data_IF_670699039415
#
_entry.id   IF_670699039415
#
_cell.length_a   1.000
_cell.length_b   1.000
_cell.length_c   1.000
_cell.angle_alpha   90.00
_cell.angle_beta   90.00
_cell.angle_gamma   90.00
#
_symmetry.space_group_name_H-M   'P 1'
#
loop_
_entity.id
_entity.type
_entity.pdbx_description
1 polymer ?
#
# COMPACT_ATOMS: atom_id res chain seq x y z
N UNK A 1 -43.90 48.18 4.72
CA UNK A 1 -43.56 46.57 4.11
C UNK A 1 -43.08 46.63 3.03
N UNK A 2 -42.75 47.35 2.01
CA UNK A 2 -42.08 47.82 0.87
C UNK A 2 -40.27 47.56 1.26
N UNK A 3 -39.87 47.85 2.30
CA UNK A 3 -38.47 48.24 3.01
C UNK A 3 -38.18 46.17 3.56
N UNK A 4 -39.52 45.81 3.87
CA UNK A 4 -39.28 44.08 4.13
C UNK A 4 -38.88 43.22 2.87
N UNK A 5 -39.69 43.52 1.99
CA UNK A 5 -39.49 42.68 0.53
C UNK A 5 -38.11 43.03 -0.31
N UNK A 6 -37.57 44.59 -0.40
CA UNK A 6 -35.97 44.75 -0.70
C UNK A 6 -35.42 43.99 0.29
N UNK A 7 -35.32 44.07 1.49
CA UNK A 7 -34.00 43.39 2.23
C UNK A 7 -34.09 41.93 1.79
N UNK A 8 -35.75 41.36 2.15
CA UNK A 8 -35.57 40.05 0.99
C UNK A 8 -34.67 39.75 0.25
N UNK A 9 -35.00 40.59 -1.17
CA UNK A 9 -34.66 40.19 -2.11
C UNK A 9 -33.26 40.53 -2.67
N UNK A 10 -32.58 41.04 -1.33
CA UNK A 10 -31.32 41.40 -1.17
C UNK A 10 -30.38 39.99 -0.62
N UNK A 11 -31.23 39.29 0.38
CA UNK A 11 -30.61 38.61 1.00
C UNK A 11 -30.67 37.19 0.26
N UNK A 12 -32.12 36.89 -0.54
CA UNK A 12 -31.88 35.84 -1.82
C UNK A 12 -30.76 36.15 -2.83
N UNK A 13 -30.75 36.92 -3.64
CA UNK A 13 -29.55 37.45 -4.54
C UNK A 13 -28.00 36.90 -3.97
N UNK A 14 -28.17 37.38 -2.42
CA UNK A 14 -26.43 37.33 -1.76
C UNK A 14 -26.24 35.79 -1.25
N UNK A 15 -27.31 34.71 -1.15
CA UNK A 15 -27.33 33.37 -0.71
C UNK A 15 -26.97 32.86 -2.67
N UNK A 16 -28.29 32.87 -3.35
CA UNK A 16 -27.86 32.72 -4.66
C UNK A 16 -26.15 32.92 -4.93
N UNK A 17 -25.37 34.04 -4.95
CA UNK A 17 -24.37 34.35 -5.10
C UNK A 17 -23.15 33.47 -4.44
N UNK A 18 -23.38 33.34 -3.07
CA UNK A 18 -22.71 32.46 -2.10
C UNK A 18 -22.73 31.12 -2.96
N UNK A 19 -23.72 30.61 -3.10
CA UNK A 19 -23.93 29.46 -3.89
C UNK A 19 -23.36 29.04 -5.61
N UNK A 20 -23.44 30.22 -6.16
CA UNK A 20 -22.32 30.08 -7.15
C UNK A 20 -21.32 30.33 -7.14
N UNK A 21 -20.63 30.77 -6.07
CA UNK A 21 -19.06 31.23 -5.67
C UNK A 21 -18.46 29.56 -5.41
N UNK A 22 -19.52 28.98 -4.42
CA UNK A 22 -19.37 27.48 -3.95
C UNK A 22 -19.27 26.71 -4.61
N UNK A 23 -20.24 26.76 -5.93
CA UNK A 23 -20.09 25.27 -7.20
C UNK A 23 -19.00 25.69 -7.68
N UNK A 24 -18.33 26.97 -8.41
CA UNK A 24 -17.50 27.41 -8.79
C UNK A 24 -15.91 26.86 -7.81
N UNK A 25 -15.74 26.89 -6.93
CA UNK A 25 -14.84 26.59 -6.07
C UNK A 25 -14.64 24.58 -6.26
N UNK A 26 -15.47 24.17 -5.77
CA UNK A 26 -16.01 22.82 -6.32
C UNK A 26 -15.85 22.34 -7.69
N UNK A 27 -15.69 22.95 -9.16
CA UNK A 27 -15.56 22.52 -10.02
C UNK A 27 -14.03 22.62 -10.55
N UNK A 28 -13.91 23.81 -10.03
CA UNK A 28 -12.10 24.06 -9.98
C UNK A 28 -10.87 23.73 -8.90
N UNK A 29 -11.57 23.12 -8.36
CA UNK A 29 -10.53 22.21 -7.20
C UNK A 29 -10.97 20.68 -7.73
N UNK A 30 -10.43 20.28 -8.18
CA UNK A 30 -9.85 18.92 -8.66
C UNK A 30 -8.79 18.52 -7.76
N UNK A 31 -8.95 17.09 -6.88
CA UNK A 31 -8.50 16.42 -6.08
C UNK A 31 -7.22 15.98 -6.75
N UNK A 32 -6.26 16.20 -6.58
CA UNK A 32 -4.78 15.60 -6.67
C UNK A 32 -4.88 14.10 -7.71
N UNK A 33 -4.03 13.50 -8.43
CA UNK A 33 -4.11 12.05 -8.83
C UNK A 33 -2.85 12.25 -8.42
N UNK A 34 -2.33 10.72 -7.97
CA UNK A 34 -1.50 10.04 -6.96
C UNK A 34 -1.30 8.53 -7.50
N UNK A 35 -0.28 8.46 -8.14
CA UNK A 35 0.57 7.35 -9.20
C UNK A 35 1.82 6.61 -8.21
N UNK A 36 2.39 5.54 -8.29
CA UNK A 36 3.25 5.09 -7.93
C UNK A 36 4.38 5.52 -9.36
N UNK A 37 5.52 5.81 -9.26
CA UNK A 37 6.43 5.46 -10.37
C UNK A 37 7.37 4.80 -10.30
N UNK A 38 8.05 4.78 -8.96
CA UNK A 38 8.46 3.41 -9.09
C UNK A 38 9.39 3.06 -7.67
N UNK A 39 9.23 2.06 -7.47
CA UNK A 39 10.13 1.54 -6.10
C UNK A 39 11.90 0.81 -6.51
N UNK A 40 12.76 2.02 -5.47
CA UNK A 40 13.81 1.49 -5.67
C UNK A 40 14.19 0.73 -4.53
N UNK A 41 14.71 -0.23 -4.61
CA UNK A 41 15.05 -1.39 -3.70
C UNK A 41 16.38 -1.27 -3.64
N UNK A 42 16.69 -1.30 -2.22
CA UNK A 42 18.05 -0.95 -1.68
C UNK A 42 19.04 -1.77 -2.15
N UNK A 43 20.53 -1.61 -2.43
CA UNK A 43 21.52 -2.22 -2.95
C UNK A 43 21.70 -3.47 -1.67
N UNK A 44 21.85 -5.03 -1.93
CA UNK A 44 22.23 -5.64 -0.53
C UNK A 44 22.77 -5.20 0.21
N UNK A 45 24.14 -4.51 -0.04
CA UNK A 45 25.10 -3.49 0.62
C UNK A 45 24.18 -2.59 2.13
N UNK A 46 23.09 -2.26 1.58
CA UNK A 46 22.08 -1.57 2.46
C UNK A 46 21.83 -2.32 3.57
N UNK A 47 21.34 -3.58 3.56
CA UNK A 47 20.56 -4.29 4.04
C UNK A 47 20.87 -4.62 5.68
N UNK A 48 20.44 -4.12 6.58
CA UNK A 48 21.26 -4.45 7.90
C UNK A 48 20.60 -5.26 8.85
N UNK A 49 21.04 -6.52 9.01
CA UNK A 49 21.06 -7.52 10.11
C UNK A 49 21.44 -7.61 11.56
N UNK A 50 20.29 -7.35 12.44
CA UNK A 50 20.95 -7.03 13.99
C UNK A 50 19.79 -8.06 14.48
N UNK A 51 20.50 -9.23 15.04
CA UNK A 51 20.17 -10.14 15.77
C UNK A 51 18.78 -11.17 15.00
N UNK A 52 17.82 -10.94 15.18
CA UNK A 52 16.08 -11.41 14.50
C UNK A 52 15.90 -10.55 13.95
N UNK A 53 16.23 -9.13 13.25
CA UNK A 53 15.06 -8.55 12.93
C UNK A 53 16.17 -8.05 11.63
N UNK A 54 15.68 -7.83 10.31
CA UNK A 54 16.12 -6.95 8.84
C UNK A 54 15.80 -5.72 9.18
N UNK A 55 16.88 -4.68 8.93
CA UNK A 55 16.22 -2.93 8.29
C UNK A 55 16.98 -3.28 6.92
N UNK A 56 15.95 -2.62 6.19
CA UNK A 56 16.07 -2.49 4.50
C UNK A 56 15.55 -0.72 4.35
N UNK A 57 16.40 -0.13 4.20
CA UNK A 57 16.17 1.56 3.54
C UNK A 57 15.50 0.82 1.75
N UNK A 58 14.31 1.51 1.73
CA UNK A 58 14.03 1.48 0.49
C UNK A 58 13.17 3.36 0.51
N UNK A 59 13.33 3.31 -1.36
CA UNK A 59 12.71 4.84 -1.51
C UNK A 59 11.77 4.81 -2.36
N UNK A 60 10.57 5.09 -2.48
CA UNK A 60 9.26 5.21 -3.29
C UNK A 60 8.94 6.31 -3.82
N UNK A 61 8.43 6.28 -4.93
CA UNK A 61 8.52 7.59 -5.75
C UNK A 61 7.27 7.62 -6.43
N UNK A 62 6.83 8.84 -6.39
CA UNK A 62 5.21 8.75 -6.49
C UNK A 62 5.30 10.32 -7.84
N UNK A 63 4.64 9.93 -8.07
CA UNK A 63 3.98 10.95 -9.40
C UNK A 63 2.94 11.58 -8.84
N UNK A 64 2.71 13.22 -8.54
CA UNK A 64 1.92 13.47 -8.09
C UNK A 64 1.08 15.01 -8.90
N UNK A 65 0.05 14.78 -9.72
CA UNK A 65 -0.58 15.68 -10.17
C UNK A 65 -1.16 16.44 -9.68
N UNK A 66 -0.99 17.47 -9.91
CA UNK A 66 -1.92 18.75 -9.68
C UNK A 66 -2.88 19.29 -10.81
N UNK A 67 -3.89 19.24 -11.02
CA UNK A 67 -4.20 19.58 -12.50
C UNK A 67 -4.94 20.85 -12.38
N UNK A 68 -4.97 21.52 -10.48
CA UNK A 68 -5.31 22.94 -10.14
C UNK A 68 -4.53 23.57 -10.79
N UNK A 69 -5.03 25.62 -10.66
CA UNK A 69 -4.44 26.65 -10.93
C UNK A 69 -3.50 27.20 -9.65
N UNK A 70 -3.93 26.01 -8.77
CA UNK A 70 -3.29 26.54 -8.02
C UNK A 70 -2.20 25.39 -6.85
N UNK A 71 -0.90 26.15 -6.74
CA UNK A 71 0.25 25.20 -6.27
C UNK A 71 -0.34 24.55 -4.79
N UNK A 72 -0.39 23.11 -4.43
CA UNK A 72 -0.42 22.78 -3.49
C UNK A 72 0.84 22.40 -2.37
N UNK A 73 1.16 22.55 -1.12
CA UNK A 73 2.01 21.86 -0.19
C UNK A 73 1.48 20.78 0.89
N UNK A 74 2.20 19.47 0.17
CA UNK A 74 2.03 18.57 1.20
C UNK A 74 2.91 18.51 2.36
N UNK A 75 2.19 19.09 3.71
CA UNK A 75 2.53 19.48 4.99
C UNK A 75 3.35 18.39 5.82
N UNK A 76 2.52 17.04 5.41
CA UNK A 76 3.01 15.73 5.62
C UNK A 76 2.55 14.32 4.81
N UNK A 77 3.07 13.55 4.99
CA UNK A 77 3.14 12.00 4.05
C UNK A 77 3.85 11.06 5.18
N UNK A 78 2.80 10.27 5.89
CA UNK A 78 3.15 9.02 6.50
C UNK A 78 2.43 8.11 6.12
N UNK A 79 3.14 6.95 5.63
CA UNK A 79 2.71 5.59 5.52
C UNK A 79 3.16 4.85 5.93
N UNK A 80 2.60 3.62 6.24
CA UNK A 80 2.45 2.29 6.55
C UNK A 80 2.74 1.30 5.63
N UNK A 81 3.70 0.23 6.03
CA UNK A 81 4.49 -0.44 4.94
C UNK A 81 3.94 -1.81 5.54
N UNK A 82 2.75 -2.60 4.74
CA UNK A 82 2.37 -3.82 5.45
C UNK A 82 2.48 -5.32 4.33
N UNK A 83 2.69 -6.46 5.00
CA UNK A 83 2.42 -7.81 3.78
C UNK A 83 1.04 -7.69 3.52
N UNK A 84 0.99 -8.19 1.83
CA UNK A 84 0.04 -8.00 1.32
C UNK A 84 -1.01 -9.07 1.64
N UNK A 85 -0.46 -10.45 1.96
CA UNK A 85 -1.28 -11.06 2.90
C UNK A 85 -1.55 -11.15 4.35
N UNK A 86 -0.85 -10.32 4.91
CA UNK A 86 -0.76 -10.54 6.46
C UNK A 86 -0.58 -8.59 6.73
N UNK A 87 -1.78 -8.24 7.26
CA UNK A 87 -1.99 -6.77 7.29
C UNK A 87 -2.17 -6.05 8.76
N UNK A 88 -1.91 -7.15 9.62
CA UNK A 88 -2.27 -7.08 11.47
C UNK A 88 -0.54 -6.31 12.06
N UNK A 89 0.38 -6.20 11.38
CA UNK A 89 1.72 -5.97 11.53
C UNK A 89 2.73 -5.24 10.66
N UNK A 90 2.55 -3.70 11.27
CA UNK A 90 3.71 -3.26 9.82
C UNK A 90 4.83 -3.13 10.14
N UNK A 91 5.37 -3.70 8.33
CA UNK A 91 6.53 -3.55 7.97
C UNK A 91 7.75 -2.71 7.89
N UNK A 92 7.34 -1.82 8.14
CA UNK A 92 7.66 0.21 7.60
C UNK A 92 7.11 0.84 7.92
N UNK A 93 8.25 1.87 8.22
CA UNK A 93 7.33 3.50 8.65
C UNK A 93 8.19 4.20 7.20
N UNK A 94 7.38 5.09 6.49
CA UNK A 94 8.00 6.29 5.12
C UNK A 94 7.12 7.50 5.98
N UNK A 95 8.27 8.60 6.15
CA UNK A 95 8.01 10.43 6.69
C UNK A 95 8.19 10.73 5.52
N UNK A 96 7.71 11.77 4.75
CA UNK A 96 8.27 12.97 4.31
C UNK A 96 7.31 14.41 4.69
N UNK A 97 8.00 15.31 4.65
CA UNK A 97 7.36 16.89 5.19
C UNK A 97 7.21 17.68 4.20
N UNK A 98 6.46 18.52 3.98
CA UNK A 98 6.98 20.05 3.12
C UNK A 98 7.46 20.54 2.24
N UNK A 99 6.43 19.24 1.27
CA UNK A 99 7.12 18.86 -0.45
C UNK A 99 5.85 19.87 -1.38
N UNK A 100 6.19 20.93 -1.82
CA UNK A 100 6.02 21.61 -2.69
C UNK A 100 5.12 20.87 -4.11
N UNK A 101 3.97 21.22 -4.26
CA UNK A 101 3.28 20.25 -5.55
C UNK A 101 3.19 21.92 -6.34
N UNK A 102 3.54 22.43 -7.30
CA UNK A 102 3.22 22.97 -8.48
C UNK A 102 1.98 22.99 -9.23
N UNK A 103 1.67 23.90 -9.73
CA UNK A 103 0.25 24.59 -10.38
C UNK A 103 0.45 23.34 -11.97
N UNK A 104 -0.90 22.58 -12.25
CA UNK A 104 -1.02 22.11 -13.83
C UNK A 104 0.61 21.77 -13.52
N UNK A 105 1.36 20.95 -13.00
CA UNK A 105 2.38 20.16 -12.93
C UNK A 105 2.30 18.47 -12.30
N UNK A 106 2.76 17.68 -12.85
CA UNK A 106 3.59 16.47 -12.61
C UNK A 106 4.57 16.65 -11.58
N UNK A 107 4.69 16.69 -10.10
CA UNK A 107 5.68 16.28 -9.17
C UNK A 107 6.01 15.14 -8.71
N UNK A 108 7.20 14.90 -9.18
CA UNK A 108 7.76 13.75 -8.62
C UNK A 108 8.31 13.75 -7.48
N UNK A 109 7.78 12.68 -5.92
CA UNK A 109 7.80 12.90 -4.62
C UNK A 109 8.51 11.71 -4.20
N UNK A 110 9.89 11.87 -3.54
CA UNK A 110 10.46 10.90 -2.93
C UNK A 110 10.54 10.61 -1.73
N UNK A 111 9.39 9.19 -1.25
CA UNK A 111 9.32 9.33 0.24
C UNK A 111 10.65 8.10 0.61
N UNK A 112 11.66 8.37 1.50
CA UNK A 112 11.91 7.70 1.97
C UNK A 112 11.26 6.68 3.22
N UNK A 113 11.73 5.32 3.13
CA UNK A 113 11.09 4.60 3.93
C UNK A 113 12.53 3.18 4.69
N UNK A 114 11.70 3.01 5.85
CA UNK A 114 12.72 2.28 6.95
C UNK A 114 11.53 0.84 6.77
N UNK A 115 11.69 0.18 5.76
CA UNK A 115 11.01 -1.67 6.27
C UNK A 115 12.13 -2.33 7.15
N UNK A 116 11.18 -2.97 8.42
CA UNK A 116 11.86 -3.33 9.56
C UNK A 116 10.96 -4.72 9.62
N UNK A 117 12.01 -6.02 9.30
CA UNK A 117 11.26 -7.42 9.73
C UNK A 117 11.13 -7.35 11.09
N UNK A 118 10.53 -8.26 11.74
CA UNK A 118 11.39 -8.72 13.39
C UNK A 118 10.66 -10.36 13.59
N UNK A 119 11.30 -11.14 13.86
CA UNK A 119 10.93 -12.52 13.85
C UNK A 119 10.06 -12.35 15.22
N UNK A 120 10.06 -11.23 16.03
CA UNK A 120 9.63 -11.20 17.69
C UNK A 120 8.19 -10.61 17.08
N UNK A 121 7.71 -9.85 15.82
CA UNK A 121 6.50 -9.66 15.46
C UNK A 121 5.61 -10.89 14.56
N UNK A 122 6.03 -11.57 14.29
CA UNK A 122 5.73 -12.81 13.85
C UNK A 122 5.83 -14.03 14.14
N UNK A 123 5.06 -14.36 14.94
CA UNK A 123 5.48 -15.86 15.86
C UNK A 123 5.11 -16.49 15.10
N UNK A 124 4.15 -16.53 14.12
CA UNK A 124 3.86 -17.62 13.09
C UNK A 124 4.67 -17.84 11.91
N UNK A 125 5.18 -17.02 12.05
CA UNK A 125 6.51 -17.23 10.64
C UNK A 125 5.39 -16.82 9.44
N UNK A 126 4.33 -15.84 9.33
CA UNK A 126 3.22 -15.96 8.47
C UNK A 126 4.09 -14.96 7.56
N UNK A 127 4.37 -13.72 7.46
CA UNK A 127 5.25 -13.03 6.45
C UNK A 127 6.86 -13.48 6.27
N UNK A 128 7.35 -14.13 6.89
CA UNK A 128 8.67 -14.59 6.35
C UNK A 128 8.59 -15.76 5.23
N UNK A 129 7.14 -16.65 5.60
CA UNK A 129 6.59 -17.96 4.86
C UNK A 129 6.27 -16.70 3.23
N UNK A 130 5.53 -15.63 2.92
CA UNK A 130 5.57 -14.76 2.50
C UNK A 130 6.55 -14.02 1.49
N UNK A 131 7.64 -13.84 2.13
CA UNK A 131 8.66 -13.28 1.39
C UNK A 131 9.35 -14.30 0.52
N UNK A 132 9.81 -15.37 1.39
CA UNK A 132 10.56 -16.90 0.79
C UNK A 132 9.61 -17.49 -0.46
N UNK A 133 8.29 -17.60 -0.42
CA UNK A 133 7.75 -17.61 -1.17
C UNK A 133 7.84 -16.61 -2.55
N UNK A 134 7.50 -14.98 -2.01
CA UNK A 134 7.50 -14.80 -3.51
C UNK A 134 9.22 -14.45 -4.15
N UNK A 135 10.22 -14.39 -3.12
CA UNK A 135 11.70 -14.24 -3.50
C UNK A 135 12.28 -15.15 -3.94
N UNK A 136 12.06 -16.46 -3.57
CA UNK A 136 12.46 -17.13 -3.80
C UNK A 136 12.15 -18.87 -4.54
N UNK A 137 10.48 -18.58 -4.41
CA UNK A 137 9.75 -19.39 -5.13
C UNK A 137 9.03 -19.06 -6.81
N UNK A 138 8.75 -17.66 -6.59
CA UNK A 138 8.23 -16.95 -7.56
C UNK A 138 9.31 -16.46 -8.89
N UNK A 139 8.59 -17.45 -10.00
CA UNK A 139 9.50 -16.51 -11.09
C UNK A 139 9.58 -15.58 -11.64
N UNK A 140 8.94 -14.50 -10.44
CA UNK A 140 9.10 -13.04 -10.88
C UNK A 140 10.45 -12.39 -9.71
N UNK A 141 10.34 -13.50 -8.83
CA UNK A 141 11.00 -12.82 -7.45
C UNK A 141 10.93 -11.50 -6.92
N UNK A 142 9.29 -10.70 -6.94
CA UNK A 142 9.35 -9.62 -6.34
C UNK A 142 8.42 -9.82 -5.24
N UNK A 143 8.46 -9.28 -4.64
CA UNK A 143 7.55 -9.00 -3.28
C UNK A 143 6.78 -7.78 -2.89
N UNK A 144 5.17 -8.07 -2.75
CA UNK A 144 4.42 -7.12 -3.00
C UNK A 144 4.22 -6.74 -1.30
N UNK A 145 3.92 -5.29 -1.16
CA UNK A 145 3.62 -4.83 -0.32
C UNK A 145 2.39 -3.72 -0.31
N UNK A 146 1.44 -3.76 0.78
CA UNK A 146 0.19 -2.41 0.64
C UNK A 146 1.07 -1.61 1.40
N UNK A 147 0.51 -0.17 0.82
CA UNK A 147 1.00 1.25 1.80
C UNK A 147 -0.42 1.59 2.46
N UNK A 148 -0.62 2.05 3.73
CA UNK A 148 -1.44 2.54 3.46
C UNK A 148 -0.63 4.20 4.46
N UNK A 149 -0.98 4.84 3.27
CA UNK A 149 -0.21 6.48 2.98
C UNK A 149 -1.42 7.23 3.29
N UNK A 150 -1.35 8.25 4.57
CA UNK A 150 -1.54 9.52 4.87
C UNK A 150 -1.22 10.64 4.62
N UNK A 151 -1.56 11.48 3.65
CA UNK A 151 -1.44 12.51 3.45
C UNK A 151 -2.15 13.76 3.92
N UNK A 152 -2.13 15.02 4.33
CA UNK A 152 -2.26 16.26 4.64
C UNK A 152 -1.80 17.04 3.47
N UNK A 153 -2.29 17.72 2.90
CA UNK A 153 -2.54 18.48 1.55
C UNK A 153 -2.95 20.18 2.04
N UNK A 154 -2.34 21.18 2.06
CA UNK A 154 -2.65 22.32 2.31
C UNK A 154 -2.50 23.25 0.76
N UNK A 155 -4.27 23.58 0.72
CA UNK A 155 -4.02 24.25 -0.49
C UNK A 155 -4.56 25.46 0.02
N UNK A 156 -4.11 26.85 0.60
CA UNK A 156 -4.21 28.13 0.90
C UNK A 156 -3.87 27.99 2.12
N UNK A 157 -5.17 28.04 2.76
CA UNK A 157 -5.09 28.21 4.56
C UNK A 157 -6.06 27.04 4.71
N UNK A 158 -6.17 26.25 3.79
CA UNK A 158 -7.30 25.10 4.19
C UNK A 158 -6.33 23.96 4.23
N UNK A 159 -6.37 22.63 4.68
CA UNK A 159 -5.30 21.53 4.81
C UNK A 159 -6.99 20.53 4.55
N UNK A 160 -6.51 19.46 3.89
CA UNK A 160 -7.35 18.26 3.81
C UNK A 160 -6.36 17.22 3.74
N UNK A 161 -6.61 15.94 4.59
CA UNK A 161 -6.08 14.40 4.95
C UNK A 161 -6.78 13.96 3.11
N UNK A 162 -6.03 13.04 3.04
CA UNK A 162 -6.11 12.16 2.11
C UNK A 162 -5.53 10.74 2.81
N UNK A 163 -6.42 9.90 2.55
CA UNK A 163 -5.75 8.00 2.53
C UNK A 163 -5.64 7.64 1.49
N UNK A 164 -4.57 7.03 0.59
CA UNK A 164 -4.44 6.12 -0.46
C UNK A 164 -3.67 4.97 0.35
N UNK A 165 -4.08 3.81 -0.15
CA UNK A 165 -3.41 2.53 -0.18
C UNK A 165 -3.25 1.66 -1.31
N UNK A 166 -2.16 2.31 -2.11
CA UNK A 166 -1.80 1.65 -2.95
C UNK A 166 -0.94 0.32 -3.09
N UNK A 167 -0.57 -0.78 -3.83
CA UNK A 167 0.17 -1.70 -3.63
C UNK A 167 1.25 -1.31 -4.27
N UNK A 168 2.44 -2.13 -3.77
CA UNK A 168 3.46 -1.57 -4.54
C UNK A 168 4.27 -3.22 -4.40
N UNK A 169 5.07 -3.05 -6.13
CA UNK A 169 5.58 -4.53 -5.77
C UNK A 169 7.26 -3.85 -6.13
N UNK A 170 8.38 -5.08 -5.67
CA UNK A 170 9.52 -4.27 -5.84
C UNK A 170 10.28 -5.65 -6.32
N UNK A 171 11.52 -5.88 -6.34
CA UNK A 171 12.65 -7.05 -6.80
C UNK A 171 13.36 -7.50 -4.87
N UNK A 172 13.04 -8.90 -4.75
CA UNK A 172 13.54 -8.86 -3.64
C UNK A 172 14.99 -8.74 -2.92
N UNK A 173 15.20 -7.97 -2.03
CA UNK A 173 15.72 -6.85 -1.59
C UNK A 173 16.72 -7.67 -0.65
N UNK A 174 16.39 -8.78 -0.43
CA UNK A 174 17.60 -10.16 0.76
C UNK A 174 17.70 -11.17 0.16
N UNK A 175 18.46 -11.59 0.05
CA UNK A 175 19.22 -12.76 -0.22
C UNK A 175 18.23 -14.39 1.11
N UNK A 176 18.77 -15.77 0.06
CA UNK A 176 18.35 -16.78 0.85
C UNK A 176 19.61 -16.82 2.12
N UNK A 177 20.68 -16.38 1.86
CA UNK A 177 21.53 -16.44 3.37
C UNK A 177 21.55 -15.56 4.41
N UNK A 178 21.13 -14.06 4.24
CA UNK A 178 20.41 -13.39 4.92
C UNK A 178 19.15 -13.54 5.77
N UNK A 179 18.04 -14.27 4.87
CA UNK A 179 16.71 -14.87 5.13
C UNK A 179 17.50 -15.95 6.74
N UNK A 180 17.90 -16.83 6.38
CA UNK A 180 18.28 -17.65 7.18
C UNK A 180 19.13 -17.51 8.42
N UNK A 181 19.80 -16.46 8.04
CA UNK A 181 20.38 -15.70 9.09
C UNK A 181 19.55 -15.29 10.19
N UNK A 182 18.49 -14.88 10.08
CA UNK A 182 17.74 -14.10 10.86
C UNK A 182 16.54 -15.08 11.31
N UNK A 183 16.23 -15.70 10.45
CA UNK A 183 15.44 -17.12 11.30
C UNK A 183 15.92 -17.80 12.12
N UNK A 184 17.84 -18.30 12.03
CA UNK A 184 18.19 -18.94 12.88
C UNK A 184 18.29 -20.23 12.58
N UNK A 185 19.27 -21.14 13.83
CA UNK A 185 19.05 -22.64 13.62
C UNK A 185 18.30 -23.06 13.65
N UNK A 186 16.75 -22.44 14.73
CA UNK A 186 16.05 -23.19 15.07
C UNK A 186 14.75 -23.23 13.34
N UNK A 187 14.60 -22.89 12.93
CA UNK A 187 13.90 -22.94 11.60
C UNK A 187 14.32 -22.96 10.34
N UNK A 188 14.44 -24.37 9.87
CA UNK A 188 15.18 -24.30 8.16
C UNK A 188 14.23 -23.66 7.19
N UNK A 189 15.06 -22.76 6.55
CA UNK A 189 14.23 -21.99 5.39
C UNK A 189 13.93 -23.14 4.21
N UNK A 190 14.76 -24.56 3.84
CA UNK A 190 14.29 -25.35 3.26
C UNK A 190 13.29 -25.91 3.78
N UNK A 191 13.16 -26.13 5.07
CA UNK A 191 11.78 -27.25 5.17
C UNK A 191 10.51 -26.14 5.38
N UNK A 192 10.59 -24.64 5.04
CA UNK A 192 9.54 -23.62 4.96
C UNK A 192 9.50 -23.62 3.39
N UNK A 193 10.11 -23.53 2.49
CA UNK A 193 10.10 -23.46 1.25
C UNK A 193 9.50 -24.93 0.66
N UNK A 194 9.41 -26.44 1.35
CA UNK A 194 9.33 -27.47 0.55
C UNK A 194 8.04 -27.82 1.42
N UNK A 195 7.78 -27.21 2.69
CA UNK A 195 6.07 -27.20 2.81
C UNK A 195 5.63 -25.97 2.47
N UNK A 196 5.61 -25.27 1.74
CA UNK A 196 4.92 -24.06 0.99
C UNK A 196 4.68 -24.55 0.14
N UNK A 197 5.36 -25.45 -0.76
CA UNK A 197 5.77 -25.79 -1.82
C UNK A 197 4.12 -27.11 -2.04
N UNK A 198 5.09 -28.25 -1.05
CA UNK A 198 3.50 -29.08 -0.65
C UNK A 198 2.00 -28.54 -0.50
N UNK A 199 1.87 -27.56 0.06
CA UNK A 199 0.57 -27.24 0.20
C UNK A 199 0.34 -27.13 -1.14
N UNK A 200 0.96 -25.77 -1.92
CA UNK A 200 0.60 -25.15 -3.07
C UNK A 200 0.24 -26.05 -3.89
N UNK A 201 0.78 -27.33 -4.53
CA UNK A 201 0.60 -29.08 -5.19
C UNK A 201 -0.99 -29.53 -4.73
N UNK A 202 -0.97 -29.23 -3.20
CA UNK A 202 -2.46 -30.33 -2.87
C UNK A 202 -3.33 -29.30 -2.91
N UNK A 203 -3.69 -27.84 -2.95
CA UNK A 203 -4.22 -26.34 -3.34
C UNK A 203 -4.55 -26.83 -5.09
N UNK A 204 -3.57 -26.98 -5.62
CA UNK A 204 -3.33 -27.19 -7.27
C UNK A 204 -4.55 -28.56 -7.04
N UNK A 205 -4.05 -29.89 -6.65
CA UNK A 205 -4.53 -30.73 -7.12
C UNK A 205 -5.90 -31.15 -6.57
N UNK A 206 -6.15 -29.99 -5.80
CA UNK A 206 -7.98 -30.27 -5.20
C UNK A 206 -8.85 -29.55 -5.61
N UNK A 207 -8.15 -28.18 -6.92
CA UNK A 207 -8.91 -27.54 -7.54
C UNK A 207 -9.23 -27.99 -8.84
N UNK A 208 -7.51 -29.02 -9.16
CA UNK A 208 -8.22 -29.79 -10.05
C UNK A 208 -9.17 -31.04 -10.53
N UNK A 209 -8.88 -31.83 -8.99
CA UNK A 209 -9.93 -32.57 -8.91
C UNK A 209 -11.43 -32.40 -8.75
N UNK A 210 -11.54 -30.91 -8.02
CA UNK A 210 -13.11 -30.17 -8.14
C UNK A 210 -13.96 -30.27 -9.67
N UNK A 211 -12.59 -29.56 -10.44
CA UNK A 211 -12.80 -29.52 -11.70
C UNK A 211 -13.23 -30.56 -12.68
N UNK A 212 -12.45 -30.96 -12.65
CA UNK A 212 -12.10 -32.29 -13.89
C UNK A 212 -12.18 -34.15 -13.51
N UNK A 213 -12.81 -33.91 -11.89
CA UNK A 213 -13.13 -35.28 -11.70
C UNK A 213 -14.45 -34.97 -10.51
N UNK A 214 -15.34 -35.62 -11.97
CA UNK A 214 -17.05 -35.57 -11.39
C UNK A 214 -16.63 -36.42 -9.95
N UNK A 215 -17.74 -36.06 -9.39
CA UNK A 215 -18.06 -36.75 -7.47
C UNK A 215 -19.03 -38.19 -7.79
N UNK A 216 -18.21 -39.27 -8.41
CA UNK A 216 -19.29 -40.71 -7.97
C UNK A 216 -20.09 -40.58 -6.81
N UNK A 217 -21.36 -39.90 -7.71
CA UNK A 217 -22.61 -40.36 -6.63
C UNK A 217 -22.37 -41.82 -6.35
N UNK A 218 -22.17 -42.42 -5.34
CA UNK A 218 -22.18 -43.82 -5.07
C UNK A 218 -23.66 -43.60 -4.10
N UNK A 219 -24.72 -43.80 -4.68
CA UNK A 219 -26.05 -44.00 -3.87
C UNK A 219 -25.65 -44.52 -2.78
N UNK A 220 -25.69 -45.09 -1.55
CA UNK A 220 -26.27 -46.42 -0.68
C UNK A 220 -27.38 -46.97 -1.43
N UNK A 221 -27.55 -48.48 -2.14
CA UNK A 221 -28.51 -48.53 -2.71
C UNK A 221 -29.52 -49.17 -0.99
N UNK A 222 -30.98 -48.65 -1.58
CA UNK A 222 -32.00 -49.61 -0.98
C UNK A 222 -31.45 -51.06 -1.37
N UNK A 223 -31.42 -51.57 -0.36
CA UNK A 223 -32.13 -53.37 -0.42
C UNK A 223 -32.78 -53.70 0.81
N UNK A 224 -34.33 -53.74 0.68
CA UNK A 224 -35.09 -54.65 1.24
C UNK A 224 -34.88 -55.52 3.06
#
# INVERSE_FOLDING_TARGET
MQILRVFFFILVIGIILALCIIMLIFVFLRPPNIGVKDVSAPIESDVRIQGTSVQVPANISFVISNPNYVPATIKTITAHAYDKAYQDTSMGICHLSNQKIESRQNTTVTLPCKLEYSLEKDPHLTIIKDIARSCFQSKDKRLQLLLKVHLKVQLYSFTVPIDVNPSISFECPVTKKQVQQVVGHKVDLDDILQNVRRRSLQEAWSAFRERYLPRSNSSPGDEL
#
